data_IF_057348422694
#
_entry.id   IF_057348422694
#
_cell.length_a   1.000
_cell.length_b   1.000
_cell.length_c   1.000
_cell.angle_alpha   90.00
_cell.angle_beta   90.00
_cell.angle_gamma   90.00
#
_symmetry.space_group_name_H-M   'P 1'
#
loop_
_entity.id
_entity.type
_entity.pdbx_description
1 polymer ?
#
# COMPACT_ATOMS: atom_id res chain seq x y z
N UNK A 1 -10.38 2.05 63.22
CA UNK A 1 -10.92 1.04 63.77
C UNK A 1 -11.17 -0.33 63.44
N UNK A 2 -10.56 -1.15 63.78
CA UNK A 2 -10.50 -2.76 63.41
C UNK A 2 -9.59 -3.08 62.20
N UNK A 3 -8.74 -3.32 62.66
CA UNK A 3 -8.12 -4.82 61.59
C UNK A 3 -9.07 -6.29 61.94
N UNK A 4 -8.88 -7.03 60.97
CA UNK A 4 -8.86 -8.32 61.54
C UNK A 4 -8.93 -9.40 59.91
N UNK A 5 -7.32 -9.37 59.13
CA UNK A 5 -6.79 -11.00 59.55
C UNK A 5 -7.47 -11.99 58.66
N UNK A 6 -6.15 -12.53 57.65
CA UNK A 6 -5.63 -13.60 56.97
C UNK A 6 -6.54 -15.05 58.09
N UNK A 7 -7.54 -15.64 57.02
CA UNK A 7 -7.44 -17.01 57.07
C UNK A 7 -7.59 -17.98 55.97
N UNK A 8 -6.12 -18.76 55.70
CA UNK A 8 -5.98 -20.00 54.46
C UNK A 8 -6.14 -20.92 55.35
N UNK A 9 -6.66 -22.24 55.11
CA UNK A 9 -5.93 -23.05 55.28
C UNK A 9 -6.14 -24.37 54.13
N UNK A 10 -4.66 -24.94 54.00
CA UNK A 10 -4.32 -25.94 53.61
C UNK A 10 -4.35 -27.20 54.00
N UNK A 11 -3.73 -28.42 53.68
CA UNK A 11 -4.09 -29.35 53.22
C UNK A 11 -5.50 -30.37 53.12
N UNK A 12 -5.60 -31.66 52.91
CA UNK A 12 -4.65 -32.85 52.18
C UNK A 12 -5.03 -33.44 52.32
N UNK A 13 -5.08 -34.94 51.21
CA UNK A 13 -4.93 -36.05 51.23
C UNK A 13 -5.86 -37.22 51.24
N UNK A 14 -5.82 -37.64 49.63
CA UNK A 14 -6.04 -39.26 49.62
C UNK A 14 -7.05 -40.03 49.82
N UNK A 15 -6.82 -41.16 48.33
CA UNK A 15 -7.46 -42.47 47.96
C UNK A 15 -8.58 -42.19 46.50
N UNK A 16 -8.89 -42.58 45.72
CA UNK A 16 -8.20 -43.79 44.93
C UNK A 16 -8.96 -44.58 44.45
N UNK A 17 -9.52 -44.78 43.67
CA UNK A 17 -9.89 -46.11 42.65
C UNK A 17 -9.98 -45.65 41.16
N UNK A 18 -9.53 -45.95 40.10
CA UNK A 18 -9.31 -47.10 39.14
C UNK A 18 -10.46 -47.33 38.68
N UNK A 19 -11.09 -46.49 37.28
CA UNK A 19 -11.43 -47.13 36.03
C UNK A 19 -10.80 -47.25 34.86
N UNK A 20 -9.91 -48.33 34.45
CA UNK A 20 -9.09 -47.96 32.96
C UNK A 20 -10.67 -47.70 32.07
N UNK A 21 -9.78 -47.12 30.96
CA UNK A 21 -10.03 -47.28 29.73
C UNK A 21 -9.02 -46.62 28.18
N UNK A 22 -8.73 -47.47 27.43
CA UNK A 22 -7.17 -47.86 27.06
C UNK A 22 -7.01 -46.48 25.75
N UNK A 23 -5.49 -46.45 25.60
CA UNK A 23 -4.38 -45.99 24.30
C UNK A 23 -5.10 -46.63 23.24
N UNK A 24 -4.95 -45.69 22.20
CA UNK A 24 -5.29 -45.86 21.10
C UNK A 24 -4.28 -45.59 19.82
N UNK A 25 -3.08 -46.38 19.34
CA UNK A 25 -2.43 -45.92 18.40
C UNK A 25 -3.31 -45.42 16.83
N UNK A 26 -3.33 -44.04 16.08
CA UNK A 26 -3.83 -44.99 14.56
C UNK A 26 -2.56 -45.35 13.92
N UNK A 27 -2.57 -46.24 13.30
CA UNK A 27 -1.76 -46.98 12.46
C UNK A 27 -1.78 -46.81 10.68
N UNK A 28 -1.05 -46.19 10.33
CA UNK A 28 -0.87 -45.86 8.98
C UNK A 28 -1.91 -46.93 8.28
N UNK A 29 -2.36 -46.32 6.94
CA UNK A 29 -2.75 -46.61 5.83
C UNK A 29 -3.84 -45.88 4.71
N UNK A 30 -3.55 -45.79 3.24
CA UNK A 30 -3.41 -44.69 2.32
C UNK A 30 -4.94 -44.52 2.11
N UNK A 31 -5.40 -43.44 2.30
CA UNK A 31 -6.76 -43.06 1.70
C UNK A 31 -6.50 -42.97 0.04
N UNK A 32 -6.15 -44.04 -0.60
CA UNK A 32 -6.36 -43.66 -2.21
C UNK A 32 -8.26 -43.78 -2.45
N UNK A 33 -8.37 -42.15 -2.09
CA UNK A 33 -10.04 -42.01 -2.63
C UNK A 33 -9.83 -42.06 -3.86
N UNK A 34 -10.97 -43.06 -5.02
CA UNK A 34 -10.96 -43.24 -6.55
C UNK A 34 -12.66 -42.50 -6.45
N UNK A 35 -12.84 -41.56 -7.04
CA UNK A 35 -13.68 -40.57 -7.22
C UNK A 35 -14.91 -41.43 -8.26
N UNK A 36 -15.60 -41.88 -7.58
CA UNK A 36 -17.48 -42.12 -8.24
C UNK A 36 -18.05 -41.01 -8.24
N UNK A 37 -18.23 -40.38 -8.66
CA UNK A 37 -19.55 -39.13 -8.52
C UNK A 37 -19.96 -39.51 -9.53
N UNK A 38 -21.40 -39.71 -9.00
CA UNK A 38 -23.18 -40.17 -9.60
C UNK A 38 -23.56 -38.99 -9.90
N UNK A 39 -24.05 -38.84 -11.08
CA UNK A 39 -24.63 -37.45 -11.52
C UNK A 39 -26.07 -37.74 -11.26
N UNK A 40 -26.46 -36.48 -10.98
CA UNK A 40 -27.73 -35.63 -10.65
C UNK A 40 -28.08 -34.68 -12.02
N UNK A 41 -28.81 -35.26 -12.83
CA UNK A 41 -29.01 -34.56 -14.15
C UNK A 41 -29.93 -33.66 -13.72
N UNK A 42 -29.50 -32.64 -14.20
CA UNK A 42 -30.11 -31.22 -14.64
C UNK A 42 -30.00 -30.73 -15.67
N UNK A 43 -30.85 -30.56 -16.89
CA UNK A 43 -30.66 -29.77 -18.14
C UNK A 43 -29.15 -30.01 -18.66
N UNK A 44 -28.44 -30.54 -19.32
CA UNK A 44 -27.26 -30.79 -19.98
C UNK A 44 -26.60 -28.94 -21.42
N UNK A 45 -26.47 -28.27 -20.85
CA UNK A 45 -25.26 -27.47 -21.32
C UNK A 45 -24.41 -28.11 -21.60
N UNK A 46 -23.91 -29.17 -22.26
CA UNK A 46 -22.30 -29.77 -22.31
C UNK A 46 -21.25 -28.84 -22.39
N UNK A 47 -20.96 -28.24 -21.84
CA UNK A 47 -19.97 -27.32 -21.66
C UNK A 47 -18.59 -28.19 -21.81
N UNK A 48 -17.53 -27.51 -22.81
CA UNK A 48 -16.16 -27.92 -22.74
C UNK A 48 -15.23 -28.23 -22.02
N UNK A 49 -14.47 -29.47 -21.74
CA UNK A 49 -14.19 -30.02 -20.26
C UNK A 49 -13.09 -28.79 -19.83
N UNK A 50 -12.68 -27.64 -20.45
CA UNK A 50 -12.11 -26.73 -19.55
C UNK A 50 -12.91 -25.93 -18.97
N UNK A 51 -14.18 -25.88 -19.65
CA UNK A 51 -15.08 -24.46 -19.11
C UNK A 51 -15.23 -25.41 -17.90
N UNK A 52 -15.80 -26.57 -17.53
CA UNK A 52 -16.46 -27.38 -16.65
C UNK A 52 -15.25 -27.73 -15.49
N UNK A 53 -13.87 -27.89 -16.14
CA UNK A 53 -12.69 -27.82 -15.25
C UNK A 53 -13.14 -27.00 -14.54
N UNK A 54 -12.70 -25.39 -14.66
CA UNK A 54 -13.05 -24.33 -14.25
C UNK A 54 -14.01 -23.75 -13.27
N UNK A 55 -15.16 -23.91 -13.62
CA UNK A 55 -16.36 -23.93 -12.90
C UNK A 55 -16.25 -24.81 -11.76
N UNK A 56 -15.74 -26.44 -11.72
CA UNK A 56 -16.07 -26.91 -10.84
C UNK A 56 -14.72 -27.28 -9.62
N UNK A 57 -14.21 -26.74 -10.58
CA UNK A 57 -12.37 -26.73 -9.33
C UNK A 57 -12.05 -25.69 -8.86
N UNK A 58 -12.18 -24.17 -9.10
CA UNK A 58 -11.51 -23.22 -9.02
C UNK A 58 -12.54 -21.44 -8.98
N UNK A 59 -14.03 -22.35 -9.14
CA UNK A 59 -15.20 -21.56 -8.93
C UNK A 59 -15.55 -20.37 -9.58
N UNK A 60 -14.99 -20.45 -10.87
CA UNK A 60 -16.14 -19.65 -12.12
C UNK A 60 -17.23 -19.38 -12.15
N UNK A 61 -17.70 -18.50 -12.60
CA UNK A 61 -19.50 -18.35 -12.76
C UNK A 61 -18.99 -18.95 -14.53
N UNK A 62 -20.14 -19.59 -15.12
CA UNK A 62 -19.95 -20.19 -16.27
C UNK A 62 -19.82 -19.26 -17.58
N UNK A 63 -20.06 -17.59 -17.19
CA UNK A 63 -19.95 -16.70 -18.27
C UNK A 63 -18.27 -16.44 -18.53
N UNK A 64 -18.03 -16.64 -16.95
CA UNK A 64 -16.03 -15.73 -17.10
C UNK A 64 -15.59 -17.01 -17.59
N UNK A 65 -15.97 -18.27 -17.43
CA UNK A 65 -15.35 -19.99 -18.09
C UNK A 65 -15.43 -20.14 -19.05
N UNK A 66 -16.72 -19.68 -19.75
CA UNK A 66 -16.70 -19.31 -21.35
C UNK A 66 -15.72 -18.43 -22.13
N UNK A 67 -15.94 -17.01 -21.33
CA UNK A 67 -14.49 -16.18 -21.57
C UNK A 67 -13.18 -16.39 -22.04
N UNK A 68 -12.94 -17.34 -20.89
CA UNK A 68 -11.25 -17.59 -20.49
C UNK A 68 -11.04 -18.91 -22.01
N UNK A 69 -12.55 -19.70 -21.72
CA UNK A 69 -11.82 -20.77 -23.08
C UNK A 69 -11.99 -20.18 -24.51
N UNK A 70 -13.25 -19.36 -24.84
CA UNK A 70 -13.29 -18.68 -26.06
C UNK A 70 -12.19 -17.47 -26.55
N UNK A 71 -11.69 -16.77 -25.11
CA UNK A 71 -10.18 -16.19 -25.63
C UNK A 71 -8.77 -16.95 -25.43
N UNK A 72 -9.24 -18.32 -25.71
CA UNK A 72 -7.93 -19.21 -25.93
C UNK A 72 -7.03 -19.17 -24.52
N UNK A 73 -7.81 -18.81 -23.33
CA UNK A 73 -6.93 -18.85 -22.41
C UNK A 73 -6.25 -20.61 -21.95
N UNK A 74 -7.43 -21.19 -22.27
CA UNK A 74 -7.38 -22.77 -21.52
C UNK A 74 -7.55 -23.37 -23.09
N UNK A 75 -6.54 -24.30 -22.94
CA UNK A 75 -6.07 -25.17 -24.15
C UNK A 75 -5.74 -26.81 -24.07
N UNK A 76 -6.23 -27.26 -23.15
CA UNK A 76 -6.41 -28.87 -23.00
C UNK A 76 -8.01 -29.57 -23.32
N UNK A 77 -7.88 -30.93 -23.03
CA UNK A 77 -9.26 -31.98 -23.77
C UNK A 77 -8.89 -32.90 -22.82
N UNK A 78 -8.14 -32.58 -21.63
CA UNK A 78 -8.32 -33.88 -20.43
C UNK A 78 -7.22 -33.45 -19.08
N UNK A 79 -7.67 -33.94 -18.22
CA UNK A 79 -7.05 -33.20 -16.72
C UNK A 79 -5.69 -33.23 -16.41
N UNK A 80 -4.64 -34.11 -17.52
CA UNK A 80 -3.52 -34.14 -17.13
C UNK A 80 -2.60 -32.84 -17.20
N UNK A 81 -3.26 -31.75 -18.37
CA UNK A 81 -2.44 -30.64 -17.87
C UNK A 81 -2.65 -29.96 -16.52
N UNK A 82 -4.28 -29.58 -16.09
CA UNK A 82 -4.59 -29.08 -15.41
C UNK A 82 -3.74 -29.65 -13.68
N UNK A 83 -3.60 -30.77 -13.83
CA UNK A 83 -3.41 -31.71 -13.05
C UNK A 83 -1.64 -31.61 -12.60
N UNK A 84 -1.03 -31.62 -13.91
CA UNK A 84 0.31 -31.59 -13.49
C UNK A 84 0.85 -29.96 -12.83
N UNK A 85 -0.15 -29.15 -13.24
CA UNK A 85 0.56 -27.59 -12.85
C UNK A 85 -0.52 -27.55 -11.66
N UNK A 86 -1.38 -27.92 -11.22
CA UNK A 86 -1.74 -28.29 -10.01
C UNK A 86 -0.64 -28.59 -8.93
N UNK A 87 -0.11 -29.88 -9.50
CA UNK A 87 0.94 -31.13 -8.72
C UNK A 87 2.08 -30.30 -8.43
N UNK A 88 2.61 -29.50 -9.79
CA UNK A 88 3.82 -28.11 -9.54
C UNK A 88 3.71 -27.30 -8.09
N UNK A 89 2.45 -26.59 -7.99
CA UNK A 89 1.99 -25.71 -7.26
C UNK A 89 1.69 -26.40 -5.64
N UNK A 90 1.89 -27.19 -5.95
CA UNK A 90 1.56 -28.29 -4.36
C UNK A 90 3.11 -28.45 -3.93
N UNK A 91 4.05 -29.16 -4.77
CA UNK A 91 5.15 -29.36 -4.99
C UNK A 91 6.11 -28.36 -3.94
N UNK A 92 5.87 -27.25 -4.64
CA UNK A 92 5.88 -25.79 -4.55
C UNK A 92 5.65 -25.14 -3.21
N UNK A 93 5.24 -26.05 -2.15
CA UNK A 93 4.47 -25.41 -0.83
C UNK A 93 3.51 -24.61 -0.80
N UNK A 94 2.34 -24.70 -2.12
CA UNK A 94 1.33 -23.68 -2.52
C UNK A 94 0.25 -24.46 -1.84
N UNK A 95 -0.60 -23.60 -0.76
CA UNK A 95 -1.72 -24.15 -0.17
C UNK A 95 -2.77 -24.25 -1.43
N UNK A 96 -3.52 -24.98 -1.17
CA UNK A 96 -5.32 -24.93 -2.51
C UNK A 96 -5.67 -23.54 -2.63
N UNK A 97 -5.85 -23.15 -1.36
CA UNK A 97 -6.57 -21.83 -1.38
C UNK A 97 -5.69 -20.67 -2.57
N UNK A 98 -4.49 -20.32 -2.61
CA UNK A 98 -3.25 -19.89 -2.98
C UNK A 98 -3.25 -20.48 -4.73
N UNK A 99 -3.62 -21.62 -4.86
CA UNK A 99 -3.65 -22.21 -6.16
C UNK A 99 -4.96 -21.53 -6.94
N UNK A 100 -5.85 -21.96 -6.03
CA UNK A 100 -7.33 -21.27 -6.60
C UNK A 100 -7.11 -19.86 -6.82
N UNK A 101 -6.79 -19.52 -6.18
CA UNK A 101 -6.12 -17.33 -6.21
C UNK A 101 -5.60 -17.39 -7.70
N UNK A 102 -4.57 -18.11 -7.45
CA UNK A 102 -3.47 -17.87 -9.10
C UNK A 102 -4.59 -18.03 -10.27
N UNK A 103 -5.20 -19.29 -10.44
CA UNK A 103 -6.01 -19.77 -11.30
C UNK A 103 -7.10 -18.97 -11.96
N UNK A 104 -7.51 -18.26 -11.01
CA UNK A 104 -8.98 -17.39 -10.79
C UNK A 104 -8.00 -16.03 -11.82
N UNK A 105 -6.70 -15.72 -11.44
CA UNK A 105 -6.09 -14.94 -12.51
C UNK A 105 -5.50 -15.10 -13.75
N UNK A 106 -5.02 -16.45 -13.78
CA UNK A 106 -4.35 -16.53 -14.49
C UNK A 106 -4.53 -18.22 -14.94
N UNK A 107 -6.06 -17.56 -15.95
CA UNK A 107 -6.10 -19.59 -16.08
C UNK A 107 -5.61 -20.31 -17.38
N UNK A 108 -5.06 -19.70 -17.89
CA UNK A 108 -3.48 -19.84 -18.68
C UNK A 108 -2.60 -20.58 -18.57
N UNK A 109 -2.45 -20.50 -16.82
CA UNK A 109 -1.34 -21.65 -16.33
C UNK A 109 -1.80 -23.46 -16.20
N UNK A 110 -3.13 -23.31 -16.26
CA UNK A 110 -3.50 -24.58 -16.75
C UNK A 110 -3.25 -25.35 -17.97
N UNK A 111 -2.87 -24.37 -18.99
CA UNK A 111 -2.25 -25.37 -20.29
C UNK A 111 -0.87 -25.16 -20.62
N UNK A 112 -0.23 -24.38 -19.57
CA UNK A 112 1.45 -24.90 -19.14
C UNK A 112 1.93 -25.88 -19.11
N UNK A 113 3.05 -25.65 -19.56
CA UNK A 113 3.97 -26.75 -19.12
C UNK A 113 5.20 -26.62 -18.06
N UNK A 114 4.57 -26.95 -16.63
CA UNK A 114 5.33 -26.40 -15.53
C UNK A 114 6.83 -26.31 -15.78
N UNK A 115 7.15 -27.70 -15.88
CA UNK A 115 8.70 -27.94 -15.70
C UNK A 115 9.67 -27.30 -16.71
N UNK A 116 9.01 -26.76 -17.35
CA UNK A 116 10.07 -26.02 -18.73
C UNK A 116 10.15 -24.82 -18.93
N UNK A 117 8.84 -24.29 -18.46
CA UNK A 117 8.23 -22.59 -18.44
C UNK A 117 8.24 -21.77 -17.24
N UNK A 118 7.84 -22.44 -15.98
CA UNK A 118 7.58 -22.17 -14.70
C UNK A 118 8.91 -22.47 -13.44
N UNK A 119 9.34 -23.99 -13.58
CA UNK A 119 10.32 -23.87 -12.54
C UNK A 119 11.43 -23.09 -12.88
N UNK A 120 12.19 -22.89 -14.66
CA UNK A 120 13.51 -21.76 -14.15
C UNK A 120 13.02 -20.43 -13.70
N UNK A 121 11.69 -20.09 -13.61
CA UNK A 121 11.55 -18.52 -12.97
C UNK A 121 11.52 -19.01 -11.74
N UNK A 122 10.85 -19.75 -10.87
CA UNK A 122 11.23 -20.20 -9.66
C UNK A 122 12.50 -20.47 -9.13
N UNK A 123 13.41 -20.83 -9.36
CA UNK A 123 14.84 -21.38 -9.51
C UNK A 123 15.37 -20.27 -9.37
N UNK A 124 15.63 -19.30 -10.32
CA UNK A 124 15.91 -18.22 -10.39
C UNK A 124 15.71 -16.76 -9.20
N UNK A 125 14.16 -16.80 -8.92
CA UNK A 125 14.22 -16.55 -7.57
C UNK A 125 14.61 -16.85 -6.30
N UNK A 126 14.69 -18.55 -6.15
CA UNK A 126 14.99 -18.90 -4.87
C UNK A 126 16.46 -18.71 -4.90
N UNK A 127 17.42 -18.65 -6.11
CA UNK A 127 19.04 -18.48 -6.50
C UNK A 127 19.28 -17.50 -6.14
N UNK A 128 18.12 -16.33 -6.07
CA UNK A 128 18.64 -14.58 -5.53
C UNK A 128 18.33 -14.43 -4.01
N UNK A 129 17.94 -15.68 -3.36
CA UNK A 129 17.71 -15.57 -1.85
C UNK A 129 16.17 -14.88 -1.51
N UNK A 130 15.43 -15.31 -2.48
CA UNK A 130 13.56 -15.08 -2.28
C UNK A 130 13.58 -16.55 -1.59
N UNK A 131 12.77 -16.29 -0.46
CA UNK A 131 12.36 -17.83 0.09
C UNK A 131 10.94 -18.32 -0.66
N UNK A 132 10.78 -19.82 -0.10
CA UNK A 132 9.25 -19.99 -0.53
C UNK A 132 8.23 -19.35 -0.64
N UNK A 133 8.23 -19.03 0.59
CA UNK A 133 7.22 -17.73 1.27
C UNK A 133 6.74 -16.52 -0.06
N UNK A 134 8.19 -16.27 0.27
CA UNK A 134 8.09 -14.40 -0.89
C UNK A 134 7.38 -14.95 -2.20
N UNK A 135 7.95 -16.31 -2.57
CA UNK A 135 7.47 -16.60 -4.41
C UNK A 135 6.09 -16.97 -3.68
N UNK A 136 5.58 -17.59 -3.13
CA UNK A 136 4.12 -17.99 -2.71
C UNK A 136 3.60 -16.65 -2.55
N UNK A 137 4.05 -15.48 -1.96
CA UNK A 137 3.10 -14.28 -1.81
C UNK A 137 3.12 -13.31 -3.26
N UNK A 138 4.47 -13.16 -4.32
CA UNK A 138 4.18 -12.99 -5.42
C UNK A 138 3.38 -13.60 -6.56
N UNK A 139 3.58 -14.53 -6.62
CA UNK A 139 2.80 -15.30 -7.45
C UNK A 139 1.32 -15.57 -7.15
N UNK A 140 0.62 -15.62 -6.13
CA UNK A 140 -0.20 -15.20 -5.60
C UNK A 140 -1.05 -13.75 -5.78
N UNK A 141 -0.34 -12.75 -5.40
CA UNK A 141 -0.44 -11.30 -5.79
C UNK A 141 -0.70 -11.03 -6.95
N UNK A 142 0.70 -11.55 -8.11
CA UNK A 142 1.29 -11.45 -9.53
C UNK A 142 1.42 -12.37 -10.35
N UNK A 143 0.40 -13.12 -10.63
CA UNK A 143 0.86 -14.33 -11.82
C UNK A 143 1.18 -14.09 -13.19
N UNK A 144 0.59 -13.12 -13.34
CA UNK A 144 0.80 -12.14 -14.52
C UNK A 144 2.64 -12.15 -15.34
N UNK A 145 3.39 -12.14 -13.96
CA UNK A 145 4.81 -12.68 -14.30
C UNK A 145 5.43 -13.42 -15.17
N UNK A 146 4.83 -15.05 -15.07
CA UNK A 146 4.99 -16.03 -15.56
C UNK A 146 4.70 -16.25 -16.86
N UNK A 147 4.35 -14.54 -16.98
CA UNK A 147 3.94 -15.04 -18.83
C UNK A 147 4.94 -14.10 -19.31
N UNK A 148 5.86 -13.49 -18.50
CA UNK A 148 7.19 -12.86 -18.81
C UNK A 148 8.04 -13.95 -19.35
N UNK A 149 9.01 -14.00 -20.00
CA UNK A 149 10.55 -14.15 -20.70
C UNK A 149 11.52 -14.38 -19.01
N UNK A 150 11.81 -14.87 -19.16
CA UNK A 150 12.75 -15.10 -17.52
C UNK A 150 13.87 -14.29 -18.28
N UNK A 151 14.59 -14.90 -19.18
CA UNK A 151 15.71 -14.12 -19.61
C UNK A 151 15.66 -12.42 -20.68
N UNK A 152 14.40 -12.14 -21.28
CA UNK A 152 14.49 -10.85 -21.66
C UNK A 152 13.64 -9.91 -21.14
N UNK A 153 13.29 -10.50 -19.75
CA UNK A 153 11.83 -9.19 -18.99
C UNK A 153 12.45 -9.63 -17.57
N UNK A 154 12.32 -10.78 -16.97
CA UNK A 154 12.46 -11.14 -15.50
C UNK A 154 13.47 -10.90 -15.33
N UNK A 155 14.78 -11.34 -15.40
CA UNK A 155 16.07 -11.31 -15.20
C UNK A 155 16.50 -9.77 -15.01
N UNK A 156 16.31 -9.02 -16.55
CA UNK A 156 16.52 -7.72 -16.33
C UNK A 156 16.16 -6.23 -15.43
N UNK A 157 14.17 -6.85 -15.05
CA UNK A 157 13.91 -6.10 -14.21
C UNK A 157 14.57 -6.53 -12.65
N UNK A 158 14.54 -7.70 -12.37
CA UNK A 158 15.05 -7.97 -11.12
C UNK A 158 16.38 -7.48 -11.05
N UNK A 159 17.52 -7.23 -11.80
CA UNK A 159 18.88 -6.61 -12.02
C UNK A 159 18.60 -5.43 -11.76
N UNK A 160 17.70 -4.68 -11.96
CA UNK A 160 17.40 -3.38 -12.34
C UNK A 160 17.00 -2.74 -11.32
N UNK A 161 16.05 -3.43 -10.28
CA UNK A 161 15.14 -3.29 -9.45
C UNK A 161 16.28 -3.32 -8.06
N UNK A 162 17.18 -3.97 -7.93
CA UNK A 162 18.24 -4.35 -7.33
C UNK A 162 19.36 -3.37 -7.05
N UNK A 163 19.24 -2.20 -7.75
CA UNK A 163 20.14 -1.25 -7.37
C UNK A 163 19.21 -0.14 -6.96
N UNK A 164 18.30 -0.64 -6.58
CA UNK A 164 17.41 0.59 -5.85
C UNK A 164 17.11 0.24 -4.41
N UNK A 165 16.49 -1.38 -4.15
CA UNK A 165 16.20 -1.83 -3.21
C UNK A 165 17.39 -2.41 -2.78
N UNK A 166 17.58 -2.56 -0.86
CA UNK A 166 18.55 -2.89 -0.54
C UNK A 166 18.36 -4.79 0.40
N UNK A 167 17.12 -5.54 0.11
CA UNK A 167 16.94 -6.33 0.09
C UNK A 167 15.76 -7.05 -0.84
N UNK A 168 15.83 -8.12 -1.04
CA UNK A 168 15.16 -9.17 -2.04
C UNK A 168 13.50 -9.42 -1.41
N UNK A 169 13.88 -9.21 -0.38
CA UNK A 169 12.09 -8.83 -0.02
C UNK A 169 11.54 -7.56 -0.38
N UNK A 170 12.58 -6.25 -0.57
CA UNK A 170 11.58 -5.04 -1.26
C UNK A 170 11.37 -5.10 -2.76
N UNK A 171 12.37 -6.01 -3.31
CA UNK A 171 12.38 -5.79 -4.56
C UNK A 171 11.20 -6.84 -5.03
N UNK A 172 10.74 -7.98 -3.81
CA UNK A 172 9.65 -8.72 -3.93
C UNK A 172 8.28 -8.31 -3.71
N UNK A 173 8.27 -7.52 -2.65
CA UNK A 173 7.02 -5.96 -2.71
C UNK A 173 7.21 -5.20 -3.48
N UNK A 174 7.70 -4.99 -4.16
CA UNK A 174 7.90 -3.87 -5.14
C UNK A 174 6.84 -4.58 -6.39
N UNK A 175 7.58 -5.89 -6.89
CA UNK A 175 6.63 -6.81 -7.79
C UNK A 175 5.28 -6.93 -7.64
N UNK A 176 4.37 -7.14 -6.24
CA UNK A 176 3.70 -7.42 -6.15
C UNK A 176 2.77 -6.14 -6.27
N UNK A 177 3.32 -5.08 -5.45
CA UNK A 177 2.37 -3.70 -5.64
C UNK A 177 2.69 -3.44 -6.97
N UNK A 178 3.66 -3.16 -7.46
CA UNK A 178 3.53 -2.58 -9.41
C UNK A 178 3.78 -3.63 -10.38
N UNK A 179 2.62 -4.37 -9.91
CA UNK A 179 2.25 -5.35 -10.80
C UNK A 179 1.87 -5.12 -12.19
N UNK A 180 1.83 -3.85 -12.42
CA UNK A 180 1.43 -3.68 -13.89
C UNK A 180 2.44 -2.85 -14.44
N UNK A 181 3.98 -2.39 -13.79
CA UNK A 181 4.49 -1.54 -14.14
C UNK A 181 5.90 -3.16 -15.18
N UNK A 182 5.78 -3.74 -14.45
CA UNK A 182 6.15 -5.35 -14.98
C UNK A 182 5.81 -6.54 -15.89
N UNK A 183 4.11 -6.02 -16.05
CA UNK A 183 3.48 -6.31 -17.49
C UNK A 183 2.97 -5.38 -18.25
N UNK A 184 3.22 -4.42 -18.06
CA UNK A 184 2.73 -2.95 -19.17
C UNK A 184 3.39 -2.50 -19.80
N UNK A 185 4.85 -2.24 -19.61
CA UNK A 185 5.71 -1.59 -20.04
C UNK A 185 7.05 -2.18 -20.87
N UNK A 186 7.42 -1.58 -21.66
CA UNK A 186 8.67 -2.54 -22.16
C UNK A 186 9.52 -2.19 -21.86
N UNK A 187 10.89 -3.23 -21.44
CA UNK A 187 12.16 -3.09 -20.46
C UNK A 187 13.04 -2.01 -20.85
N UNK A 188 13.51 -1.96 -22.29
CA UNK A 188 14.14 -0.83 -22.69
C UNK A 188 13.24 0.50 -22.51
N UNK A 189 11.72 0.88 -22.47
CA UNK A 189 11.24 2.40 -22.32
C UNK A 189 11.82 2.22 -21.04
N UNK A 190 11.95 1.22 -19.40
CA UNK A 190 11.99 1.76 -18.00
C UNK A 190 13.20 1.74 -18.40
N UNK A 191 14.42 1.00 -19.09
CA UNK A 191 16.05 1.59 -18.81
C UNK A 191 16.30 2.68 -19.03
N UNK A 192 15.49 3.26 -20.63
CA UNK A 192 15.56 4.71 -20.97
C UNK A 192 15.47 5.05 -20.24
N UNK A 193 14.22 5.49 -19.50
CA UNK A 193 13.66 6.69 -18.49
C UNK A 193 14.91 6.48 -17.67
N UNK A 194 14.65 5.71 -16.69
CA UNK A 194 15.95 5.82 -15.49
C UNK A 194 17.10 6.48 -16.40
N UNK A 195 17.85 5.76 -17.48
CA UNK A 195 18.76 6.65 -17.89
C UNK A 195 18.56 8.13 -18.19
N UNK A 196 17.71 8.72 -18.61
CA UNK A 196 16.83 10.08 -18.90
C UNK A 196 16.86 11.16 -17.73
N UNK A 197 16.15 10.52 -16.64
CA UNK A 197 16.25 10.60 -15.03
C UNK A 197 17.95 11.59 -14.89
N UNK A 198 18.77 10.12 -14.83
CA UNK A 198 20.32 10.25 -14.32
C UNK A 198 20.80 11.85 -15.16
N UNK A 199 20.58 11.74 -16.09
CA UNK A 199 20.86 12.52 -17.50
C UNK A 199 20.61 13.56 -16.97
N UNK A 200 19.74 13.81 -16.34
CA UNK A 200 18.62 14.92 -15.69
C UNK A 200 19.43 15.59 -14.43
N UNK A 201 19.97 14.82 -13.71
CA UNK A 201 20.54 14.87 -12.77
C UNK A 201 19.97 14.39 -11.46
N UNK A 202 18.90 13.80 -11.60
CA UNK A 202 18.23 12.72 -10.52
C UNK A 202 19.18 12.00 -9.85
N UNK A 203 19.37 11.71 -8.33
CA UNK A 203 20.26 11.09 -8.15
C UNK A 203 19.18 9.97 -7.87
N UNK A 204 20.27 8.78 -6.83
CA UNK A 204 19.73 7.66 -7.00
C UNK A 204 18.55 7.14 -5.91
N UNK A 205 18.52 7.92 -5.16
CA UNK A 205 17.62 7.92 -4.09
C UNK A 205 16.10 8.42 -4.38
N UNK A 206 16.37 9.59 -5.26
CA UNK A 206 14.71 10.64 -5.66
C UNK A 206 14.59 9.24 -6.81
N UNK A 207 15.35 8.28 -7.62
CA UNK A 207 14.56 7.41 -8.18
C UNK A 207 14.06 6.09 -7.92
N UNK A 208 14.49 5.73 -6.71
CA UNK A 208 14.25 4.49 -5.65
C UNK A 208 12.71 5.07 -5.30
N UNK A 209 12.50 6.14 -4.59
CA UNK A 209 11.23 6.67 -4.33
C UNK A 209 10.31 6.90 -5.21
N UNK A 210 10.55 7.21 -6.18
CA UNK A 210 9.80 7.77 -7.49
C UNK A 210 9.43 6.42 -7.79
N UNK A 211 10.27 5.11 -7.51
CA UNK A 211 9.49 3.74 -8.24
C UNK A 211 8.76 3.20 -6.77
N UNK A 212 8.75 3.41 -5.81
CA UNK A 212 8.18 3.18 -4.96
C UNK A 212 6.73 3.93 -4.68
N UNK A 213 6.80 4.94 -5.17
CA UNK A 213 5.41 5.99 -4.72
C UNK A 213 4.75 6.08 -6.33
N UNK A 214 5.29 5.45 -7.14
CA UNK A 214 4.22 6.20 -8.83
C UNK A 214 5.66 5.28 -9.92
N UNK A 215 5.54 3.86 -9.99
CA UNK A 215 6.04 3.05 -10.71
C UNK A 215 5.62 3.78 -12.29
N UNK A 216 4.25 4.23 -12.56
CA UNK A 216 3.96 4.65 -14.22
C UNK A 216 4.67 5.55 -14.59
N UNK A 217 5.49 6.08 -13.57
CA UNK A 217 6.18 7.24 -14.65
C UNK A 217 7.64 6.41 -15.40
N UNK A 218 8.17 5.62 -15.05
CA UNK A 218 8.97 5.32 -15.53
C UNK A 218 8.61 4.22 -17.12
N UNK A 219 7.15 3.98 -17.25
CA UNK A 219 6.49 3.50 -18.39
C UNK A 219 6.28 4.77 -19.80
N UNK A 220 6.80 5.63 -19.21
CA UNK A 220 5.69 6.91 -19.75
C UNK A 220 6.62 7.22 -21.42
N UNK A 221 5.40 7.71 -22.40
CA UNK A 221 6.75 8.05 -23.23
C UNK A 221 6.97 9.08 -23.37
N UNK A 222 6.18 10.02 -23.23
CA UNK A 222 6.34 11.86 -23.17
C UNK A 222 7.38 12.03 -22.05
N UNK A 223 8.33 11.25 -20.90
CA UNK A 223 8.99 11.41 -19.64
C UNK A 223 9.81 12.89 -19.56
N UNK A 224 10.68 13.10 -20.99
CA UNK A 224 11.28 14.15 -21.43
C UNK A 224 10.31 15.46 -21.09
N UNK A 225 9.72 15.59 -21.72
CA UNK A 225 8.76 17.03 -21.60
C UNK A 225 7.99 17.50 -19.79
N UNK A 226 8.15 16.32 -19.29
CA UNK A 226 7.69 16.61 -17.27
C UNK A 226 8.91 16.89 -17.08
N UNK A 227 10.03 16.33 -17.78
CA UNK A 227 11.14 16.74 -16.67
C UNK A 227 11.86 18.27 -16.86
N UNK A 228 11.81 18.82 -18.25
CA UNK A 228 11.74 20.00 -19.05
C UNK A 228 10.99 20.80 -17.95
N UNK A 229 9.46 20.34 -18.02
CA UNK A 229 8.39 21.52 -17.26
C UNK A 229 8.57 21.78 -15.64
N UNK A 230 8.99 20.94 -15.01
CA UNK A 230 9.70 20.58 -13.50
C UNK A 230 11.09 21.33 -13.10
N UNK A 231 11.93 21.28 -14.47
CA UNK A 231 13.16 21.92 -14.33
C UNK A 231 13.02 23.12 -14.83
N UNK A 232 11.65 23.84 -15.78
CA UNK A 232 11.31 25.33 -16.07
C UNK A 232 11.25 26.24 -15.09
N UNK A 233 9.87 24.98 -14.33
CA UNK A 233 9.71 25.80 -12.43
C UNK A 233 10.25 25.78 -11.60
N UNK A 234 11.44 25.49 -11.99
CA UNK A 234 12.35 26.41 -11.27
C UNK A 234 12.90 25.60 -9.61
N UNK A 235 13.00 23.62 -10.10
CA UNK A 235 13.14 22.69 -9.22
C UNK A 235 14.53 22.31 -10.14
N UNK A 236 15.46 22.20 -8.83
CA UNK A 236 16.88 21.54 -8.98
C UNK A 236 16.52 19.91 -9.39
N UNK A 237 16.99 19.52 -10.27
CA UNK A 237 17.09 17.82 -10.45
C UNK A 237 17.47 17.06 -9.25
N UNK A 238 18.83 17.66 -8.95
CA UNK A 238 19.53 16.91 -8.02
C UNK A 238 18.41 16.67 -6.44
N UNK A 239 17.55 17.66 -6.25
CA UNK A 239 17.05 17.75 -5.03
C UNK A 239 15.64 16.31 -4.82
N UNK A 240 15.45 16.01 -3.79
CA UNK A 240 14.72 15.18 -3.51
C UNK A 240 13.08 15.86 -3.84
N UNK A 241 12.73 17.08 -4.04
CA UNK A 241 11.74 18.21 -3.94
C UNK A 241 11.22 17.79 -5.62
N UNK A 242 12.27 17.97 -6.49
CA UNK A 242 11.81 17.69 -7.76
C UNK A 242 11.58 16.45 -7.70
N UNK A 243 11.89 15.16 -7.78
CA UNK A 243 11.54 13.58 -7.58
C UNK A 243 9.44 14.01 -7.28
N UNK A 244 9.28 14.76 -6.23
CA UNK A 244 7.60 15.05 -5.70
C UNK A 244 7.40 15.81 -6.93
N UNK A 245 7.90 16.55 -6.93
CA UNK A 245 7.10 17.43 -8.28
C UNK A 245 6.87 16.67 -9.30
N UNK A 246 7.60 16.31 -10.03
CA UNK A 246 7.70 15.20 -11.01
C UNK A 246 6.38 14.55 -10.72
N UNK A 247 6.39 13.78 -9.67
CA UNK A 247 5.27 12.56 -9.10
C UNK A 247 3.89 13.50 -8.95
N UNK A 248 3.78 14.88 -8.95
CA UNK A 248 2.60 15.75 -9.15
C UNK A 248 2.46 16.13 -10.29
N UNK A 249 2.91 16.84 -11.19
CA UNK A 249 2.78 17.09 -12.45
C UNK A 249 2.30 15.59 -13.59
N UNK A 250 3.55 14.26 -13.21
CA UNK A 250 3.09 13.35 -14.32
C UNK A 250 1.71 12.39 -13.48
N UNK A 251 1.60 12.64 -12.32
CA UNK A 251 0.57 12.01 -11.78
C UNK A 251 -1.04 12.16 -11.89
N UNK A 252 -1.08 13.83 -12.35
CA UNK A 252 -2.46 13.73 -12.08
C UNK A 252 -2.69 14.75 -13.73
N UNK A 253 -3.67 14.59 -13.89
CA UNK A 253 -4.47 15.50 -15.48
C UNK A 253 -4.40 16.95 -15.32
N UNK A 254 -4.10 17.45 -16.52
CA UNK A 254 -4.13 18.90 -16.68
C UNK A 254 -5.28 19.75 -16.04
N UNK A 255 -6.60 18.77 -16.29
CA UNK A 255 -7.90 19.29 -15.25
C UNK A 255 -7.67 19.31 -13.63
N UNK A 256 -7.52 17.87 -13.19
CA UNK A 256 -7.03 18.48 -11.73
C UNK A 256 -6.26 19.01 -11.28
N UNK A 257 -5.37 19.40 -12.18
CA UNK A 257 -4.03 20.24 -11.88
C UNK A 257 -4.73 21.81 -11.83
N UNK A 258 -5.57 21.90 -12.67
CA UNK A 258 -6.39 23.18 -12.44
C UNK A 258 -6.96 23.36 -11.40
N UNK A 259 -8.19 22.63 -11.13
CA UNK A 259 -9.19 22.47 -10.13
C UNK A 259 -8.23 22.76 -9.10
N UNK A 260 -7.20 22.09 -8.59
CA UNK A 260 -6.52 21.97 -7.31
C UNK A 260 -5.47 23.53 -7.27
N UNK A 261 -5.08 24.12 -8.26
CA UNK A 261 -4.89 26.08 -8.29
C UNK A 261 -6.32 26.43 -7.68
N UNK A 262 -7.12 26.26 -8.71
CA UNK A 262 -8.49 27.14 -8.25
C UNK A 262 -9.43 26.58 -6.50
N UNK A 263 -8.77 25.82 -6.21
CA UNK A 263 -8.92 25.64 -4.72
C UNK A 263 -8.27 26.90 -4.00
N UNK A 264 -7.24 26.78 -3.91
CA UNK A 264 -6.36 27.66 -3.79
C UNK A 264 -6.72 29.55 -3.55
N UNK A 265 -7.19 29.21 -5.06
CA UNK A 265 -7.58 30.84 -5.90
C UNK A 265 -9.05 31.44 -4.56
N UNK A 266 -9.60 30.59 -4.60
CA UNK A 266 -11.07 30.45 -3.40
C UNK A 266 -10.63 30.92 -2.24
N UNK A 267 -9.65 30.87 -1.94
CA UNK A 267 -8.76 31.12 -0.54
C UNK A 267 -7.71 32.31 -0.27
N UNK A 268 -8.47 32.94 -1.49
CA UNK A 268 -7.61 34.19 -1.93
C UNK A 268 -5.69 34.19 -2.24
N UNK A 269 -5.78 33.06 -2.75
CA UNK A 269 -4.38 32.93 -2.91
C UNK A 269 -4.08 33.28 -4.76
N UNK A 270 -3.42 34.31 -4.96
CA UNK A 270 -2.79 34.50 -6.57
C UNK A 270 -2.27 33.12 -7.01
N UNK A 271 -2.22 33.09 -8.12
CA UNK A 271 -1.37 32.12 -9.01
C UNK A 271 0.08 31.85 -8.60
N UNK A 272 1.03 33.17 -8.52
CA UNK A 272 2.47 33.35 -7.95
C UNK A 272 2.35 32.70 -6.25
N UNK A 273 1.41 33.17 -5.67
CA UNK A 273 1.10 32.61 -4.26
C UNK A 273 1.28 30.57 -4.29
N UNK A 274 0.34 30.43 -5.45
CA UNK A 274 0.15 29.31 -5.24
C UNK A 274 1.10 27.90 -5.91
N UNK A 275 1.84 28.92 -6.92
CA UNK A 275 3.06 28.50 -7.43
C UNK A 275 4.59 28.55 -6.45
N UNK A 276 4.79 29.06 -5.39
CA UNK A 276 5.74 29.76 -4.60
C UNK A 276 5.66 28.32 -3.75
N UNK A 277 4.14 28.44 -3.21
CA UNK A 277 4.27 27.37 -1.98
C UNK A 277 4.20 26.13 -2.51
N UNK A 278 4.00 25.72 -4.13
CA UNK A 278 4.41 24.64 -4.95
C UNK A 278 5.38 24.43 -4.81
N UNK A 279 6.88 25.73 -5.10
CA UNK A 279 8.32 25.34 -5.23
C UNK A 279 8.94 25.30 -4.02
N UNK A 280 8.29 25.66 -3.27
CA UNK A 280 9.03 25.45 -1.90
C UNK A 280 8.30 24.34 -0.97
N UNK A 281 7.02 23.27 -1.49
CA UNK A 281 6.95 22.42 -0.73
C UNK A 281 6.32 21.57 -1.84
N UNK A 282 6.40 20.84 -3.07
CA UNK A 282 5.17 20.35 -3.92
C UNK A 282 4.54 19.17 -3.79
N UNK A 283 4.83 18.65 -2.44
CA UNK A 283 3.90 17.83 -1.61
C UNK A 283 2.22 18.26 -1.87
N UNK A 284 2.33 19.29 -1.21
CA UNK A 284 0.65 20.57 -1.58
C UNK A 284 0.05 19.82 -2.24
N UNK A 285 0.89 19.58 -3.98
CA UNK A 285 -0.40 19.46 -4.65
C UNK A 285 -0.72 18.15 -4.90
N UNK A 286 -0.04 16.84 -3.90
CA UNK A 286 -0.66 15.85 -4.24
C UNK A 286 -1.59 15.71 -2.54
N UNK A 287 -1.90 16.80 -1.97
CA UNK A 287 -3.10 16.81 -0.81
C UNK A 287 -4.17 16.70 -1.42
N UNK A 288 -5.50 16.20 -0.89
CA UNK A 288 -6.70 15.86 -1.98
C UNK A 288 -7.46 17.15 -1.86
N UNK A 289 -8.32 17.45 -2.67
CA UNK A 289 -8.84 18.91 -2.27
C UNK A 289 -9.93 19.35 -1.13
N UNK A 290 -10.45 18.02 -0.71
CA UNK A 290 -11.28 18.27 0.35
C UNK A 290 -10.74 18.29 1.41
N UNK A 291 -9.40 17.68 1.86
CA UNK A 291 -8.51 17.88 3.01
C UNK A 291 -8.09 19.43 2.82
N UNK A 292 -7.50 20.12 1.62
CA UNK A 292 -6.99 21.54 1.34
C UNK A 292 -8.47 22.22 2.54
N UNK A 293 -9.76 22.27 1.66
CA UNK A 293 -10.60 23.08 2.08
C UNK A 293 -10.56 22.89 3.40
N UNK A 294 -11.02 21.46 4.24
CA UNK A 294 -11.32 21.45 5.56
C UNK A 294 -10.24 21.91 6.36
N UNK A 295 -8.92 21.68 5.76
CA UNK A 295 -7.89 22.25 6.76
C UNK A 295 -8.00 23.92 6.70
N UNK A 296 -8.09 24.74 5.26
CA UNK A 296 -8.56 26.08 5.21
C UNK A 296 -9.89 26.56 6.00
N UNK A 297 -10.77 25.93 6.49
CA UNK A 297 -12.49 25.94 7.52
C UNK A 297 -11.78 26.23 8.59
N UNK A 298 -11.36 25.13 8.57
CA UNK A 298 -10.55 25.54 10.13
C UNK A 298 -9.30 26.79 10.60
N UNK A 299 -8.50 26.48 9.98
CA UNK A 299 -7.54 27.76 10.06
C UNK A 299 -8.05 29.12 9.88
N UNK A 300 -8.81 29.23 8.52
CA UNK A 300 -9.35 30.74 8.25
C UNK A 300 -10.64 31.29 8.77
N UNK A 301 -11.67 30.55 8.56
CA UNK A 301 -12.93 30.66 9.48
C UNK A 301 -12.97 29.97 11.19
N UNK A 302 -12.29 29.04 11.58
CA UNK A 302 -12.77 28.71 12.76
C UNK A 302 -11.45 29.91 13.41
N UNK A 303 -10.26 29.72 12.98
CA UNK A 303 -9.38 30.63 13.82
C UNK A 303 -8.77 32.10 13.46
N UNK A 304 -9.19 32.86 12.60
CA UNK A 304 -9.46 33.97 11.79
C UNK A 304 -7.81 34.07 11.47
N UNK A 305 -7.35 32.85 10.69
CA UNK A 305 -5.91 32.72 10.40
C UNK A 305 -5.81 33.63 9.31
N UNK A 306 -4.63 34.22 8.28
CA UNK A 306 -4.63 34.69 6.96
C UNK A 306 -4.25 33.84 6.10
N UNK A 307 -5.12 33.63 5.43
CA UNK A 307 -4.66 32.43 4.23
C UNK A 307 -3.73 32.35 3.64
N UNK A 308 -2.65 33.88 3.61
CA UNK A 308 -1.75 34.13 2.59
C UNK A 308 -0.54 33.49 3.38
N UNK A 309 -0.87 33.87 5.01
CA UNK A 309 0.55 33.64 5.95
C UNK A 309 0.75 31.93 5.97
N UNK A 310 -0.53 31.42 5.29
CA UNK A 310 -0.06 29.74 5.36
C UNK A 310 0.49 29.13 3.93
N UNK A 311 0.53 29.57 2.91
CA UNK A 311 1.83 29.87 1.98
C UNK A 311 2.89 29.90 2.21
N UNK A 312 3.26 29.98 3.37
CA UNK A 312 4.31 30.04 3.61
C UNK A 312 5.51 28.70 4.42
N UNK A 313 4.10 28.14 4.59
CA UNK A 313 4.61 26.35 5.09
C UNK A 313 3.37 25.66 4.86
N UNK A 314 3.38 25.56 3.56
CA UNK A 314 2.72 24.51 2.88
C UNK A 314 2.68 22.89 3.35
N UNK A 315 3.75 22.28 3.80
CA UNK A 315 4.02 21.58 4.70
C UNK A 315 2.48 21.08 5.74
N UNK A 316 2.10 22.17 6.30
CA UNK A 316 1.07 22.11 6.95
C UNK A 316 -0.70 21.25 6.60
N UNK A 317 -0.40 21.67 5.13
CA UNK A 317 -1.45 20.87 4.40
C UNK A 317 -1.76 19.30 4.39
N UNK A 318 -0.43 18.62 4.97
CA UNK A 318 -0.22 16.81 4.78
C UNK A 318 -0.20 16.54 6.47
N UNK A 319 -0.66 17.55 7.39
CA UNK A 319 -1.04 17.09 8.66
C UNK A 319 -2.48 16.92 8.85
N UNK A 320 -2.24 15.65 9.56
CA UNK A 320 -3.89 15.09 10.06
C UNK A 320 -4.33 16.36 11.06
N UNK A 321 -5.91 16.70 10.73
CA UNK A 321 -6.83 17.51 11.49
C UNK A 321 -7.03 17.17 12.41
N UNK A 322 -7.40 16.28 12.95
CA UNK A 322 -8.25 15.78 14.18
C UNK A 322 -6.80 15.37 14.94
N UNK A 323 -5.53 14.37 14.71
CA UNK A 323 -4.66 13.81 15.02
C UNK A 323 -3.47 14.85 15.01
N UNK A 324 -3.64 16.05 14.99
CA UNK A 324 -2.43 16.90 15.08
C UNK A 324 -2.90 18.46 14.80
N UNK A 325 -3.45 19.05 14.04
CA UNK A 325 -3.84 20.66 14.02
C UNK A 325 -4.88 20.83 15.24
N UNK A 326 -6.35 20.03 15.27
CA UNK A 326 -6.87 20.59 16.06
C UNK A 326 -6.27 20.49 17.67
N UNK A 327 -5.19 19.52 18.36
CA UNK A 327 -5.51 19.05 19.31
C UNK A 327 -3.95 20.34 19.68
N UNK A 328 -3.65 20.96 19.02
CA UNK A 328 -2.15 21.32 19.01
C UNK A 328 -3.11 22.75 18.92
N UNK A 329 -4.05 23.31 17.72
CA UNK A 329 -4.69 24.73 17.95
C UNK A 329 -4.91 25.24 19.79
N UNK A 330 -6.38 24.00 20.17
CA UNK A 330 -6.68 24.19 21.69
C UNK A 330 -5.71 24.80 22.69
N UNK A 331 -4.30 23.78 22.68
CA UNK A 331 -3.87 24.27 23.69
C UNK A 331 -3.14 25.99 23.71
N UNK A 332 -2.43 26.30 21.65
CA UNK A 332 -1.98 27.29 21.66
C UNK A 332 -3.03 28.22 22.02
N UNK A 333 -4.24 28.02 21.45
CA UNK A 333 -5.54 29.06 21.92
C UNK A 333 -5.23 29.35 23.28
N UNK A 334 -5.49 28.42 24.22
CA UNK A 334 -5.38 28.37 25.50
C UNK A 334 -4.21 29.05 26.02
N UNK A 335 -3.43 28.82 25.58
CA UNK A 335 -2.22 29.90 26.20
C UNK A 335 -2.33 31.14 25.46
N UNK A 336 -2.53 31.55 24.43
CA UNK A 336 -2.81 33.02 24.17
C UNK A 336 -3.78 33.81 25.25
N UNK A 337 -5.46 32.64 25.22
CA UNK A 337 -6.23 33.58 26.22
C UNK A 337 -5.84 33.91 27.50
N UNK A 338 -4.87 32.82 27.71
CA UNK A 338 -3.99 33.30 29.17
C UNK A 338 -3.15 33.94 29.29
N UNK A 339 -2.85 34.72 28.18
CA UNK A 339 -1.49 36.10 28.02
C UNK A 339 -0.25 34.83 28.62
N UNK A 340 -0.20 33.29 28.07
CA UNK A 340 1.18 32.79 27.96
C UNK A 340 2.02 32.39 27.14
N UNK A 341 1.17 33.57 25.87
CA UNK A 341 1.91 32.97 24.71
C UNK A 341 1.69 34.23 23.90
N UNK A 342 2.83 35.01 23.14
CA UNK A 342 2.07 36.10 22.84
C UNK A 342 1.75 36.03 21.38
N UNK A 343 1.08 37.24 20.97
CA UNK A 343 0.08 37.44 19.95
C UNK A 343 1.14 37.52 18.34
N UNK A 344 2.39 38.08 18.30
CA UNK A 344 2.87 37.50 17.63
C UNK A 344 3.90 36.40 17.11
N UNK A 345 4.16 35.54 18.56
CA UNK A 345 4.87 34.18 18.35
C UNK A 345 4.28 33.49 16.96
N UNK A 346 4.77 32.48 16.66
CA UNK A 346 4.76 31.68 15.06
C UNK A 346 3.90 31.04 15.42
N UNK A 347 3.00 31.27 14.38
CA UNK A 347 1.79 30.64 14.06
C UNK A 347 1.90 28.70 13.87
N UNK A 348 3.03 28.77 12.85
CA UNK A 348 3.03 27.39 12.08
C UNK A 348 3.97 26.56 13.00
N UNK A 349 4.89 27.29 13.68
CA UNK A 349 6.25 26.39 14.53
C UNK A 349 5.79 24.86 15.19
N UNK A 350 4.60 25.78 16.42
CA UNK A 350 4.24 24.56 16.92
C UNK A 350 3.64 23.26 16.08
N UNK A 351 3.05 23.41 14.98
CA UNK A 351 2.57 22.43 14.29
C UNK A 351 3.38 21.60 13.47
N UNK A 352 5.29 22.01 13.05
CA UNK A 352 6.11 21.40 12.66
C UNK A 352 6.65 20.45 13.70
N UNK A 353 6.55 20.76 14.80
CA UNK A 353 7.42 20.19 15.90
C UNK A 353 6.46 18.81 16.26
N UNK A 354 8.05 17.79 16.71
CA UNK A 354 7.56 16.14 16.84
C UNK A 354 6.64 16.66 18.29
N UNK A 355 5.74 15.25 18.52
CA UNK A 355 4.56 15.02 19.77
C UNK A 355 5.69 15.37 20.90
N UNK A 356 7.05 14.77 21.02
CA UNK A 356 7.49 14.89 22.14
C UNK A 356 7.91 16.47 22.86
N UNK A 357 8.63 17.20 21.16
CA UNK A 357 9.03 18.69 21.38
C UNK A 357 7.63 19.54 21.59
N UNK A 358 6.60 19.43 21.40
CA UNK A 358 5.38 19.90 21.41
C UNK A 358 5.05 19.94 22.75
N UNK A 359 5.12 18.82 23.55
CA UNK A 359 4.39 18.71 24.48
C UNK A 359 5.60 19.38 25.46
N UNK A 360 6.57 18.87 25.56
CA UNK A 360 7.65 19.54 26.04
C UNK A 360 7.19 21.53 26.18
N UNK A 361 7.36 21.84 24.83
CA UNK A 361 7.50 23.09 25.27
C UNK A 361 5.93 23.78 24.88
N UNK A 362 4.99 22.95 24.91
CA UNK A 362 3.61 23.89 25.17
C UNK A 362 2.58 23.51 25.94
N UNK A 363 2.99 22.30 26.99
CA UNK A 363 2.05 21.72 27.79
C UNK A 363 2.98 22.16 28.94
N UNK A 364 4.05 21.00 29.41
CA UNK A 364 4.84 20.58 30.61
C UNK A 364 5.90 21.90 30.94
N UNK A 365 6.51 22.71 29.67
CA UNK A 365 6.92 24.40 30.44
C UNK A 365 5.83 24.88 31.21
N UNK A 366 4.84 24.54 31.29
CA UNK A 366 3.77 25.84 31.81
C UNK A 366 3.39 25.31 33.00
N UNK A 367 4.18 25.04 34.02
CA UNK A 367 3.76 23.67 35.17
C UNK A 367 2.76 23.68 35.70
N UNK A 368 2.20 25.28 36.34
CA UNK A 368 0.61 25.57 36.73
C UNK A 368 -0.40 24.99 35.88
N UNK A 369 -0.31 24.89 34.76
CA UNK A 369 -1.46 24.78 34.04
C UNK A 369 -1.09 23.31 33.00
N UNK A 370 -0.01 23.02 33.24
CA UNK A 370 0.36 21.53 32.40
C UNK A 370 -0.96 20.35 32.44
N UNK A 371 -1.68 20.03 33.38
CA UNK A 371 -1.94 18.87 34.22
C UNK A 371 -3.56 19.43 32.86
N UNK A 372 -3.76 20.48 32.91
CA UNK A 372 -4.75 21.14 31.91
C UNK A 372 -4.72 20.93 30.71
N UNK A 373 -3.75 21.33 30.53
CA UNK A 373 -3.06 21.30 28.72
C UNK A 373 -3.12 19.84 28.28
N UNK A 374 -2.27 19.02 29.25
CA UNK A 374 -2.29 17.47 29.01
C UNK A 374 -3.77 16.73 28.30
N UNK A 375 -4.41 17.46 29.47
CA UNK A 375 -5.59 16.95 29.25
C UNK A 375 -6.53 17.48 28.65
N UNK A 376 -6.74 18.27 27.73
CA UNK A 376 -7.12 19.46 26.71
C UNK A 376 -6.71 18.90 25.52
N UNK A 377 -4.92 18.20 25.22
CA UNK A 377 -4.67 17.91 24.12
C UNK A 377 -5.08 16.45 24.02
N UNK A 378 -5.01 15.71 25.13
CA UNK A 378 -5.92 14.32 24.44
C UNK A 378 -6.96 14.26 24.89
N UNK A 379 -8.13 15.17 25.28
CA UNK A 379 -9.09 15.44 25.18
C UNK A 379 -9.07 15.66 23.55
N UNK A 380 -8.91 16.41 23.02
CA UNK A 380 -9.10 16.48 21.31
C UNK A 380 -8.27 15.72 20.40
N UNK A 381 -7.33 14.75 20.98
CA UNK A 381 -7.36 13.57 20.27
C UNK A 381 -7.98 12.52 20.28
N UNK A 382 -8.65 12.29 21.31
CA UNK A 382 -9.49 11.28 21.26
C UNK A 382 -10.84 11.31 20.70
N UNK A 383 -11.55 12.43 20.44
CA UNK A 383 -12.26 12.77 19.68
C UNK A 383 -11.80 12.46 17.88
N UNK A 384 -10.85 12.60 17.42
CA UNK A 384 -10.49 11.96 16.32
C UNK A 384 -10.37 10.63 16.04
N UNK A 385 -10.41 10.16 16.94
CA UNK A 385 -10.23 8.33 16.87
C UNK A 385 -12.17 8.38 17.06
N UNK A 386 -13.04 8.85 17.41
CA UNK A 386 -14.51 8.37 17.00
C UNK A 386 -15.16 8.73 15.78
N UNK A 387 -15.05 10.11 15.25
CA UNK A 387 -14.76 10.69 14.00
C UNK A 387 -14.16 9.90 13.13
N UNK A 388 -12.94 9.07 13.35
CA UNK A 388 -12.54 8.39 12.29
C UNK A 388 -13.46 6.76 11.54
N UNK A 389 -13.90 6.67 13.12
CA UNK A 389 -14.45 5.17 12.96
C UNK A 389 -16.00 5.28 12.16
N UNK A 390 -16.93 7.03 11.79
CA UNK A 390 -17.88 6.86 11.68
C UNK A 390 -18.12 7.34 9.93
N UNK A 391 -16.58 7.62 9.77
CA UNK A 391 -16.81 7.99 8.43
C UNK A 391 -15.67 7.83 7.32
N UNK A 392 -15.25 7.07 6.59
CA UNK A 392 -15.76 7.08 5.25
C UNK A 392 -14.95 5.62 4.59
N UNK A 393 -15.86 5.11 3.45
CA UNK A 393 -15.91 4.32 2.86
C UNK A 393 -14.35 4.44 2.38
N UNK A 394 -13.41 2.93 2.21
CA UNK A 394 -12.35 2.44 1.57
C UNK A 394 -12.64 3.03 -0.06
N UNK A 395 -12.24 3.86 -0.28
CA UNK A 395 -12.21 4.26 -1.93
C UNK A 395 -10.91 3.21 -2.50
N UNK A 396 -11.26 2.31 -3.05
CA UNK A 396 -10.42 1.63 -3.61
C UNK A 396 -9.19 1.92 -4.68
#
# INVERSE_FOLDING_TARGET
MRRLTLIIPNQNVVRGLITTIPKFDPFSFPISLRFFNTSIASESDTHPFPVSCLINNFGFSTQSALTAFNSNQVRFKNPDKPNSVINFFKNHHFSHSNIGIIIRKAPWLLSSQPNTRLLPKFQFFLSNGASSSDIVSLLTANPAILRSSLEKRIIPIFELLSRFFKTIKDVVAYLIIHSDLSANYPYDRIAANINLMKYFGLCDSTIARLLQTRSCIFGSTDLIKSLEEVKGLGFDPSTTTFGTALRAKKGMSKKLWNQKVDVFKKWDWSNEAVFQAFRSYPGLMLVSIDKVNLLMTFWVNQLGWNSLALAKCPVMFTYSLHKRVIPRASVLQFLLMKGLREKNASLVAPFIYSEKLFLSKFVFSFKAESDYLLKLYEEKMKLAYSEENNGMPLIK
#
